data_IF_241582805415
#
_entry.id   IF_241582805415
#
_cell.length_a   1.000
_cell.length_b   1.000
_cell.length_c   1.000
_cell.angle_alpha   90.00
_cell.angle_beta   90.00
_cell.angle_gamma   90.00
#
_symmetry.space_group_name_H-M   'P 1'
#
loop_
_entity.id
_entity.type
_entity.pdbx_description
1 polymer ?
#
# COMPACT_ATOMS: atom_id res chain seq x y z
N UNK A 1 14.26 27.60 -21.37
CA UNK A 1 13.89 27.71 -20.18
C UNK A 1 14.82 27.16 -19.42
N UNK A 2 15.12 27.76 -17.87
CA UNK A 2 15.97 27.41 -16.91
C UNK A 2 15.13 26.44 -16.41
N UNK A 3 16.45 26.00 -15.46
CA UNK A 3 16.35 24.30 -14.80
C UNK A 3 15.14 24.48 -13.71
N UNK A 4 15.39 25.73 -12.95
CA UNK A 4 14.52 26.53 -11.16
C UNK A 4 13.38 26.16 -12.06
N UNK A 5 12.99 26.63 -13.24
CA UNK A 5 11.65 26.81 -13.37
C UNK A 5 10.26 25.69 -14.03
N UNK A 6 11.29 24.52 -14.12
CA UNK A 6 10.66 23.70 -14.72
C UNK A 6 10.64 22.71 -13.09
N UNK A 7 11.57 22.80 -12.25
CA UNK A 7 11.49 22.31 -10.76
C UNK A 7 10.18 22.81 -10.47
N UNK A 8 10.11 23.73 -10.14
CA UNK A 8 9.01 24.06 -9.28
C UNK A 8 7.57 24.44 -9.77
N UNK A 9 7.92 24.08 -11.07
CA UNK A 9 6.68 23.24 -12.10
C UNK A 9 5.91 21.85 -11.28
N UNK A 10 7.02 21.56 -11.64
CA UNK A 10 6.97 19.88 -11.46
C UNK A 10 6.88 19.15 -9.77
N UNK A 11 7.19 20.29 -8.87
CA UNK A 11 6.72 20.09 -7.40
C UNK A 11 5.43 20.47 -7.11
N UNK A 12 5.23 21.68 -7.76
CA UNK A 12 3.65 22.36 -7.87
C UNK A 12 2.22 21.48 -8.21
N UNK A 13 2.67 20.65 -9.35
CA UNK A 13 1.78 20.16 -10.16
C UNK A 13 1.24 18.62 -9.03
N UNK A 14 2.93 17.87 -8.76
CA UNK A 14 2.56 16.84 -7.68
C UNK A 14 1.77 17.16 -6.32
N UNK A 15 2.17 18.14 -5.58
CA UNK A 15 1.26 18.51 -4.67
C UNK A 15 0.03 18.81 -4.88
N UNK A 16 -0.77 19.28 -6.31
CA UNK A 16 -2.08 19.78 -6.53
C UNK A 16 -2.24 18.22 -6.83
N UNK A 17 -1.65 17.25 -7.47
CA UNK A 17 -2.64 15.95 -7.73
C UNK A 17 -2.32 15.01 -5.84
N UNK A 18 -1.37 15.40 -4.94
CA UNK A 18 -1.75 14.82 -3.87
C UNK A 18 -2.90 15.03 -3.53
N UNK A 19 -3.31 16.63 -3.17
CA UNK A 19 -4.57 17.47 -2.52
C UNK A 19 -5.53 17.16 -3.49
N UNK A 20 -5.90 17.02 -4.97
CA UNK A 20 -7.10 16.68 -5.71
C UNK A 20 -7.27 15.13 -5.90
N UNK A 21 -6.20 14.01 -5.51
CA UNK A 21 -6.55 12.69 -6.16
C UNK A 21 -6.99 11.78 -4.83
N UNK A 22 -7.48 12.59 -3.77
CA UNK A 22 -8.01 11.83 -2.55
C UNK A 22 -6.61 10.58 -1.90
N UNK A 23 -5.47 11.03 -2.27
CA UNK A 23 -4.47 10.55 -1.50
C UNK A 23 -4.36 10.40 -0.23
N UNK A 24 -4.26 11.59 0.47
CA UNK A 24 -4.19 12.01 1.77
C UNK A 24 -5.12 11.66 2.16
N UNK A 25 -6.43 11.68 1.80
CA UNK A 25 -7.78 10.62 2.75
C UNK A 25 -6.96 8.81 2.79
N UNK A 26 -7.10 8.76 1.55
CA UNK A 26 -6.34 7.52 1.81
C UNK A 26 -5.56 7.14 2.96
N UNK A 27 -4.54 7.66 3.10
CA UNK A 27 -3.49 7.43 4.24
C UNK A 27 -4.37 7.48 5.15
N UNK A 28 -4.92 8.84 5.52
CA UNK A 28 -5.54 8.77 6.94
C UNK A 28 -6.91 8.03 7.18
N UNK A 29 -7.23 7.61 6.29
CA UNK A 29 -8.44 6.26 6.30
C UNK A 29 -7.61 5.01 6.85
N UNK A 30 -6.53 4.45 5.89
CA UNK A 30 -6.03 3.09 6.44
C UNK A 30 -5.65 2.81 7.37
N UNK A 31 -4.98 3.56 8.60
CA UNK A 31 -4.80 2.67 10.05
C UNK A 31 -6.27 2.06 10.38
N UNK A 32 -7.26 2.79 10.17
CA UNK A 32 -8.65 3.11 11.08
C UNK A 32 -9.55 1.69 10.57
N UNK A 33 -9.55 1.96 8.75
CA UNK A 33 -9.65 0.42 8.05
C UNK A 33 -9.36 -0.81 8.34
N UNK A 34 -8.19 -0.40 8.47
CA UNK A 34 -7.61 -1.28 8.97
C UNK A 34 -7.80 -2.31 10.39
N UNK A 35 -8.19 -1.47 11.37
CA UNK A 35 -8.50 -1.85 12.49
C UNK A 35 -10.18 -2.47 12.88
N UNK A 36 -11.34 -1.58 11.89
CA UNK A 36 -12.60 -2.07 11.59
C UNK A 36 -12.46 -3.13 11.45
N UNK A 37 -11.74 -3.21 10.35
CA UNK A 37 -11.83 -4.58 9.63
C UNK A 37 -11.45 -5.95 10.73
N UNK A 38 -10.37 -5.65 11.29
CA UNK A 38 -9.94 -6.60 12.07
C UNK A 38 -10.70 -6.95 13.32
N UNK A 39 -11.35 -5.90 13.70
CA UNK A 39 -12.12 -5.65 14.64
C UNK A 39 -13.52 -6.80 14.32
N UNK A 40 -14.16 -6.62 12.86
CA UNK A 40 -14.90 -7.15 12.18
C UNK A 40 -15.07 -8.93 12.22
N UNK A 41 -13.51 -9.33 11.79
CA UNK A 41 -13.38 -10.72 11.52
C UNK A 41 -12.17 -11.36 11.97
N UNK A 42 -11.39 -10.86 12.61
CA UNK A 42 -10.44 -11.35 13.63
C UNK A 42 -9.63 -11.77 13.05
N UNK A 43 -8.63 -11.04 11.76
CA UNK A 43 -7.98 -12.06 10.91
C UNK A 43 -6.41 -11.29 11.34
N UNK A 44 -5.94 -10.81 12.66
CA UNK A 44 -4.60 -10.22 13.25
C UNK A 44 -3.74 -9.81 12.14
N UNK A 45 -4.54 -8.65 11.68
CA UNK A 45 -4.10 -7.54 10.62
C UNK A 45 -2.81 -6.51 11.36
N UNK A 46 -1.93 -6.08 11.12
CA UNK A 46 -1.24 -5.18 11.62
C UNK A 46 -1.08 -3.83 10.17
N UNK A 47 -1.07 -3.14 10.55
CA UNK A 47 -0.57 -1.72 9.71
C UNK A 47 0.59 -1.01 9.82
N UNK A 48 1.27 -0.72 9.15
CA UNK A 48 3.06 -0.51 9.04
C UNK A 48 2.57 0.93 7.89
N UNK A 49 2.63 2.29 8.38
CA UNK A 49 2.88 3.34 8.10
C UNK A 49 4.66 4.18 7.56
N UNK A 50 5.02 2.84 7.43
CA UNK A 50 6.93 3.11 7.45
C UNK A 50 7.11 2.24 5.84
N UNK A 51 7.86 2.90 5.00
CA UNK A 51 8.83 1.77 4.07
C UNK A 51 9.11 0.28 4.62
N UNK A 52 9.21 -0.41 3.56
CA UNK A 52 9.95 -1.79 4.18
C UNK A 52 11.33 -1.45 3.87
N UNK A 53 12.34 -2.26 4.25
CA UNK A 53 13.56 -2.01 4.11
C UNK A 53 14.04 -2.37 2.80
N UNK A 54 13.40 -3.19 2.19
CA UNK A 54 13.29 -3.96 0.35
C UNK A 54 12.14 -4.30 0.09
N UNK A 55 12.28 -3.93 -1.20
CA UNK A 55 10.84 -4.03 -1.87
C UNK A 55 11.98 -5.13 -3.58
N UNK A 56 11.52 -6.20 -3.41
CA UNK A 56 11.64 -7.75 -4.25
C UNK A 56 13.46 -7.41 -4.45
N UNK A 57 14.05 -6.83 -3.29
CA UNK A 57 15.26 -6.75 -2.61
C UNK A 57 16.17 -5.56 -3.30
N UNK A 58 15.31 -4.85 -3.97
CA UNK A 58 15.56 -3.48 -4.01
C UNK A 58 15.36 -2.16 -2.89
N UNK A 59 16.17 -1.54 -2.34
CA UNK A 59 15.69 -0.61 -1.44
C UNK A 59 15.60 0.82 -1.78
N UNK A 60 15.68 0.98 -3.31
CA UNK A 60 15.22 2.12 -4.09
C UNK A 60 14.01 2.21 -4.13
N UNK A 61 13.19 0.77 -4.44
CA UNK A 61 11.90 0.46 -4.98
C UNK A 61 10.89 0.73 -3.26
N UNK A 62 11.62 0.25 -2.31
CA UNK A 62 10.79 0.23 -0.99
C UNK A 62 10.54 1.96 -0.56
N UNK A 63 11.12 2.82 -1.02
CA UNK A 63 11.16 3.78 -0.87
C UNK A 63 9.45 4.36 -1.47
N UNK A 64 9.36 3.66 -2.51
CA UNK A 64 7.78 4.11 -3.24
C UNK A 64 6.86 3.16 -2.39
N UNK A 65 7.26 2.70 -1.74
CA UNK A 65 6.18 2.09 -0.79
C UNK A 65 5.73 2.97 0.75
N UNK A 66 3.96 3.49 0.46
CA UNK A 66 3.62 4.62 1.10
C UNK A 66 3.17 3.85 2.75
N UNK A 67 2.95 2.66 2.32
CA UNK A 67 2.02 1.51 3.84
C UNK A 67 2.30 0.27 3.18
N UNK A 68 2.20 -0.48 4.02
CA UNK A 68 1.80 -2.11 4.39
C UNK A 68 1.03 -2.70 4.88
N UNK A 69 -0.21 -3.33 4.80
CA UNK A 69 -0.72 -3.99 5.94
C UNK A 69 -0.60 -5.66 5.79
N UNK A 70 -0.22 -5.71 7.14
CA UNK A 70 0.36 -7.25 7.20
C UNK A 70 -0.81 -8.34 7.69
N UNK A 71 -1.17 -9.49 7.46
CA UNK A 71 -1.65 -10.66 7.86
C UNK A 71 -0.71 -11.35 8.79
N UNK A 72 -1.24 -11.44 10.09
CA UNK A 72 -0.17 -12.40 10.99
C UNK A 72 -0.72 -13.74 11.05
N UNK A 73 -0.57 -14.84 10.53
CA UNK A 73 -1.22 -15.96 11.09
C UNK A 73 -0.13 -16.68 12.07
N UNK A 74 -0.71 -16.65 13.17
CA UNK A 74 -0.38 -17.34 14.11
C UNK A 74 0.21 -18.95 14.26
N UNK A 75 -0.68 -19.46 13.27
CA UNK A 75 -0.60 -21.04 13.03
C UNK A 75 0.29 -20.88 12.33
N UNK A 76 1.13 -20.17 11.33
CA UNK A 76 2.01 -19.83 10.00
C UNK A 76 2.66 -19.15 10.15
N UNK A 77 3.81 -18.29 10.91
CA UNK A 77 3.93 -17.09 11.14
C UNK A 77 5.00 -16.99 10.31
N UNK A 78 5.54 -17.65 9.14
CA UNK A 78 6.49 -18.02 8.05
C UNK A 78 5.49 -17.38 6.84
N UNK A 79 3.89 -17.01 6.82
CA UNK A 79 3.53 -16.70 5.90
C UNK A 79 2.58 -15.64 5.78
N UNK A 80 3.58 -14.06 6.06
CA UNK A 80 3.13 -12.73 5.99
C UNK A 80 2.56 -12.45 5.03
N UNK A 81 1.77 -12.45 4.23
CA UNK A 81 0.86 -11.54 3.15
C UNK A 81 1.13 -9.99 3.52
N UNK A 82 1.16 -9.35 2.65
CA UNK A 82 0.44 -8.27 2.88
C UNK A 82 0.07 -7.52 1.74
N UNK A 83 -0.59 -6.61 2.43
CA UNK A 83 -1.22 -5.65 1.21
C UNK A 83 -0.50 -4.31 1.13
N UNK A 84 0.56 -3.67 -0.23
CA UNK A 84 1.15 -2.62 -0.38
C UNK A 84 0.51 -1.68 -1.00
N UNK A 85 0.59 -0.49 -0.63
CA UNK A 85 0.09 0.50 -1.72
C UNK A 85 2.20 1.18 -2.30
N UNK A 86 2.12 1.38 -3.72
CA UNK A 86 3.39 2.23 -3.76
C UNK A 86 2.75 3.75 -4.70
N UNK A 87 2.95 4.80 -4.19
CA UNK A 87 2.94 6.10 -4.89
C UNK A 87 4.28 6.63 -5.68
N UNK A 88 3.81 6.97 -6.71
CA UNK A 88 4.60 7.29 -8.06
C UNK A 88 4.41 8.17 -8.26
N UNK A 89 4.88 9.05 -9.23
CA UNK A 89 4.30 10.56 -9.68
C UNK A 89 2.75 10.38 -10.35
N UNK A 90 1.39 11.48 -9.92
CA UNK A 90 0.50 10.58 -10.40
C UNK A 90 -0.20 9.64 -10.41
N UNK A 91 -0.05 8.38 -9.80
CA UNK A 91 -0.15 6.93 -9.70
C UNK A 91 0.08 6.63 -8.73
N UNK A 92 -1.40 5.65 -7.88
CA UNK A 92 -0.85 5.18 -6.83
C UNK A 92 -0.96 3.67 -7.47
N UNK A 93 -0.67 2.16 -6.96
CA UNK A 93 -1.00 1.44 -7.05
C UNK A 93 -0.73 -0.03 -5.89
N UNK A 94 -1.86 -0.62 -5.68
CA UNK A 94 -2.39 -1.57 -4.72
C UNK A 94 -1.71 -3.30 -5.57
N UNK A 95 -0.41 -3.94 -4.56
CA UNK A 95 -0.56 -4.70 -4.62
C UNK A 95 -0.22 -6.02 -3.41
N UNK A 96 -0.23 -6.79 -3.85
CA UNK A 96 0.11 -8.39 -2.30
C UNK A 96 1.00 -8.92 -2.19
N UNK A 97 1.59 -9.42 -2.02
CA UNK A 97 3.19 -9.34 -1.59
C UNK A 97 3.11 -10.51 -0.19
N UNK A 98 4.83 -10.61 -0.04
CA UNK A 98 5.30 -11.61 1.26
C UNK A 98 6.12 -10.46 1.89
N UNK A 99 5.84 -10.73 3.29
CA UNK A 99 7.17 -9.86 4.38
C UNK A 99 8.04 -10.94 4.25
N UNK A 100 9.41 -11.03 4.17
CA UNK A 100 10.41 -11.81 4.76
C UNK A 100 11.38 -10.85 5.01
N UNK A 101 12.13 -11.05 6.21
CA UNK A 101 13.21 -10.23 6.61
C UNK A 101 13.19 -8.87 6.44
N UNK A 102 12.62 -7.88 6.64
CA UNK A 102 12.22 -6.77 5.92
C UNK A 102 11.92 -6.39 4.43
N UNK A 103 11.89 -7.43 4.15
CA UNK A 103 12.03 -7.42 2.14
C UNK A 103 10.16 -7.50 2.43
N UNK A 104 9.60 -6.62 1.13
CA UNK A 104 8.40 -7.01 0.91
C UNK A 104 8.81 -7.98 -0.72
N UNK A 105 8.22 -9.10 -1.12
CA UNK A 105 8.42 -9.91 -2.26
C UNK A 105 7.00 -9.74 -3.34
N UNK A 106 6.54 -9.28 -3.82
CA UNK A 106 5.53 -8.87 -4.85
C UNK A 106 5.00 -10.34 -5.54
N UNK A 107 3.54 -10.62 -5.03
CA UNK A 107 3.07 -11.05 -5.68
C UNK A 107 2.68 -11.18 -6.97
N UNK A 108 1.67 -10.04 -7.41
CA UNK A 108 0.45 -9.52 -7.80
C UNK A 108 -0.15 -8.24 -7.97
N UNK A 109 0.05 -7.55 -8.48
CA UNK A 109 -1.04 -6.09 -8.45
C UNK A 109 -2.19 -6.23 -8.87
N UNK A 110 -2.77 -5.36 -7.78
CA UNK A 110 -4.77 -5.55 -7.42
C UNK A 110 -4.80 -4.40 -8.66
N UNK A 111 -4.25 -3.32 -8.56
CA UNK A 111 -4.51 -2.21 -9.78
C UNK A 111 -4.08 -1.09 -9.44
N UNK A 112 -4.29 -0.14 -10.20
CA UNK A 112 -3.86 1.52 -9.80
C UNK A 112 -4.36 2.14 -10.66
N UNK A 113 -4.29 3.73 -10.04
CA UNK A 113 -5.66 4.53 -9.78
C UNK A 113 -4.36 5.93 -9.84
N UNK A 114 -4.99 7.40 -10.41
CA UNK A 114 -4.78 8.45 -10.44
C UNK A 114 -5.59 9.23 -9.14
N UNK A 115 -6.64 8.99 -9.14
CA UNK A 115 -7.89 9.08 -8.11
C UNK A 115 -8.15 8.47 -7.73
N UNK A 116 -8.91 8.55 -6.11
CA UNK A 116 -9.43 7.68 -5.32
C UNK A 116 -10.51 8.19 -4.74
N UNK A 117 -11.85 8.60 -5.23
CA UNK A 117 -12.82 8.93 -5.18
C UNK A 117 -13.65 8.28 -3.83
N UNK A 118 -13.16 7.07 -3.31
CA UNK A 118 -14.00 6.33 -2.37
C UNK A 118 -13.16 5.79 -1.62
N UNK A 119 -12.25 6.67 -0.95
CA UNK A 119 -10.89 5.57 -0.08
C UNK A 119 -11.44 4.68 0.51
N UNK A 120 -12.53 4.80 1.57
CA UNK A 120 -13.00 3.46 2.20
C UNK A 120 -13.24 2.11 1.62
N UNK A 121 -14.21 2.38 0.54
CA UNK A 121 -14.48 1.32 -0.47
C UNK A 121 -13.41 0.31 -0.88
N UNK A 122 -12.19 1.28 -1.47
CA UNK A 122 -10.94 0.59 -1.94
C UNK A 122 -10.17 -0.07 -0.96
N UNK A 123 -10.11 0.42 0.27
CA UNK A 123 -9.66 -0.31 0.99
C UNK A 123 -9.88 -1.24 1.33
N UNK A 124 -11.23 -1.44 1.95
CA UNK A 124 -12.00 -2.52 2.17
C UNK A 124 -11.90 -3.34 0.75
N UNK A 125 -11.98 -3.65 -0.13
CA UNK A 125 -11.66 -4.27 -1.53
C UNK A 125 -10.07 -4.90 -1.40
N UNK A 126 -9.44 -3.91 -1.13
CA UNK A 126 -8.44 -4.59 -1.08
C UNK A 126 -7.71 -5.33 0.12
N UNK A 127 -8.29 -5.05 1.44
CA UNK A 127 -8.22 -6.09 2.28
C UNK A 127 -8.57 -7.29 2.49
N UNK A 128 -9.92 -7.19 1.39
CA UNK A 128 -10.74 -8.34 1.52
C UNK A 128 -9.79 -8.87 0.54
N UNK A 129 -8.99 -8.25 -0.49
CA UNK A 129 -8.29 -9.49 -1.72
C UNK A 129 -7.06 -9.97 -0.87
N UNK A 130 -6.57 -9.31 -0.08
CA UNK A 130 -5.50 -9.92 1.18
C UNK A 130 -6.28 -11.04 2.06
N UNK A 131 -6.86 -11.07 1.99
CA UNK A 131 -7.69 -11.96 2.76
C UNK A 131 -7.56 -13.21 2.04
N UNK A 132 -8.10 -12.89 0.71
CA UNK A 132 -8.62 -13.99 -0.16
C UNK A 132 -7.33 -14.72 -0.70
N UNK A 133 -5.76 -13.88 -0.96
CA UNK A 133 -4.80 -14.54 -1.33
C UNK A 133 -4.14 -15.36 -0.33
N UNK A 134 -4.15 -14.36 1.08
CA UNK A 134 -3.68 -15.25 2.39
C UNK A 134 -4.25 -17.02 2.50
N UNK A 135 -5.68 -16.86 1.85
CA UNK A 135 -6.41 -18.08 2.14
C UNK A 135 -6.18 -19.48 1.01
N UNK A 136 -6.04 -18.18 0.09
CA UNK A 136 -6.17 -19.48 -1.26
C UNK A 136 -4.80 -20.10 -1.86
N UNK A 137 -4.01 -19.62 -0.77
CA UNK A 137 -2.32 -20.10 -0.93
C UNK A 137 -1.94 -19.32 -2.29
N UNK A 138 -1.77 -18.38 -2.81
CA UNK A 138 -0.90 -17.70 -3.81
C UNK A 138 0.54 -17.20 -3.52
N UNK A 139 0.76 -18.92 -3.83
CA UNK A 139 2.41 -19.67 -3.99
C UNK A 139 2.40 -20.77 -4.35
#
# INVERSE_FOLDING_TARGET
>A
MKPKEIYSQATRNTEDWFTNSGVIELFREAPQMTRRFNDAFGFNLKYYGTPPEKLDGDEEAASTVALYVVRENRLLPERRYCLYLRVQPEKISAHIGYVSDGNIITITELGSFSQVKSPQDKLYDWLRALMRASCEKLA
#
